data_IF_931856156645
#
_entry.id   IF_931856156645
#
_cell.length_a   1.000
_cell.length_b   1.000
_cell.length_c   1.000
_cell.angle_alpha   90.00
_cell.angle_beta   90.00
_cell.angle_gamma   90.00
#
_symmetry.space_group_name_H-M   'P 1'
#
loop_
_entity.id
_entity.type
_entity.pdbx_description
1 polymer ?
#
# COMPACT_ATOMS: atom_id res chain seq x y z
N UNK A 1 18.11 47.01 2.59
CA UNK A 1 17.14 46.27 1.82
C UNK A 1 16.26 47.00 1.02
N UNK A 2 16.89 46.88 -0.42
CA UNK A 2 15.56 47.74 -1.45
C UNK A 2 13.98 47.59 -1.29
N UNK A 3 14.02 46.85 -0.04
CA UNK A 3 12.11 46.58 0.33
C UNK A 3 11.86 45.02 -0.72
N UNK A 4 12.43 44.59 -1.50
CA UNK A 4 12.71 43.43 -2.46
C UNK A 4 12.19 42.33 -2.10
N UNK A 5 11.16 41.26 -1.69
CA UNK A 5 11.23 39.96 -1.32
C UNK A 5 12.01 38.83 -2.24
N UNK A 6 12.56 38.00 -1.11
CA UNK A 6 13.38 37.09 -1.68
C UNK A 6 13.19 35.32 -0.62
N UNK A 7 12.87 34.57 -2.33
CA UNK A 7 12.68 33.43 -1.81
C UNK A 7 14.09 32.54 -1.83
N UNK A 8 14.64 31.80 -1.23
CA UNK A 8 15.41 30.79 -1.01
C UNK A 8 15.64 29.11 -1.58
N UNK A 9 15.69 28.96 -2.18
CA UNK A 9 15.29 27.37 -2.36
C UNK A 9 17.05 26.85 -2.03
N UNK A 10 16.99 25.92 -0.85
CA UNK A 10 17.73 24.80 -0.56
C UNK A 10 17.22 23.34 -0.83
N UNK A 11 18.74 22.62 -0.67
CA UNK A 11 18.25 21.10 -1.38
C UNK A 11 18.15 20.06 -0.08
N UNK A 12 18.32 20.63 1.43
CA UNK A 12 18.08 19.71 2.78
C UNK A 12 17.74 20.83 3.52
N UNK A 13 17.08 20.22 4.64
CA UNK A 13 16.86 20.74 5.80
C UNK A 13 18.33 21.47 6.81
N UNK A 14 19.31 20.90 6.64
CA UNK A 14 20.47 21.13 7.27
C UNK A 14 20.77 22.45 6.45
N UNK A 15 21.20 22.37 5.13
CA UNK A 15 21.54 23.43 4.63
C UNK A 15 20.65 25.13 4.71
N UNK A 16 19.19 24.73 4.88
CA UNK A 16 18.33 25.55 5.38
C UNK A 16 18.46 26.14 6.61
N UNK A 17 18.92 25.57 7.91
CA UNK A 17 19.07 25.67 8.90
C UNK A 17 20.59 26.35 8.80
N UNK A 18 21.41 25.80 8.19
CA UNK A 18 22.96 26.49 8.38
C UNK A 18 22.68 28.35 8.14
N UNK A 19 22.03 28.11 6.36
CA UNK A 19 21.56 29.78 6.33
C UNK A 19 21.01 30.43 7.20
N UNK A 20 19.34 30.42 7.92
CA UNK A 20 19.18 31.05 9.16
C UNK A 20 20.22 31.31 9.81
N UNK A 21 21.12 30.28 10.36
CA UNK A 21 21.64 31.00 11.80
C UNK A 21 22.91 31.84 10.95
N UNK A 22 22.95 31.70 9.69
CA UNK A 22 24.12 33.09 8.81
C UNK A 22 22.93 34.11 8.85
N UNK A 23 21.55 34.06 8.37
CA UNK A 23 21.06 34.97 8.38
C UNK A 23 20.63 36.12 9.99
N UNK A 24 20.90 35.00 10.73
CA UNK A 24 20.66 35.79 12.09
C UNK A 24 21.70 36.70 12.47
N UNK A 25 22.52 36.05 12.21
CA UNK A 25 24.08 36.41 13.10
C UNK A 25 24.03 38.00 12.04
N UNK A 26 23.43 38.24 10.72
CA UNK A 26 23.48 39.63 10.14
C UNK A 26 22.15 40.20 10.56
N UNK A 27 21.46 39.83 11.22
CA UNK A 27 20.17 40.66 11.65
C UNK A 27 19.56 40.58 10.76
N UNK A 28 19.11 39.45 10.21
CA UNK A 28 17.96 39.58 8.56
C UNK A 28 16.90 39.18 9.31
N UNK A 29 15.56 39.45 9.28
CA UNK A 29 14.12 38.68 9.90
C UNK A 29 14.05 37.58 8.57
N UNK A 30 13.86 36.72 9.00
CA UNK A 30 13.16 35.60 7.92
C UNK A 30 12.77 34.49 8.48
N UNK A 31 12.07 33.43 7.40
CA UNK A 31 11.31 32.30 7.80
C UNK A 31 11.63 31.44 7.30
N UNK A 32 11.96 29.99 7.59
CA UNK A 32 12.60 28.83 7.20
C UNK A 32 11.13 27.69 6.85
N UNK A 33 11.25 27.43 5.89
CA UNK A 33 9.94 26.04 5.69
C UNK A 33 10.78 24.62 5.20
N UNK A 34 10.29 23.74 6.41
CA UNK A 34 10.64 22.71 6.21
C UNK A 34 10.07 21.35 5.84
N UNK A 35 8.96 21.16 5.19
CA UNK A 35 7.90 20.48 4.82
C UNK A 35 7.36 19.57 5.64
N UNK A 36 7.53 20.32 7.19
CA UNK A 36 7.05 19.43 8.32
C UNK A 36 5.18 19.85 8.80
N UNK A 37 5.15 21.11 8.70
CA UNK A 37 3.67 21.87 8.91
C UNK A 37 3.38 22.56 7.50
N UNK A 38 2.28 21.78 7.11
CA UNK A 38 1.85 22.28 5.72
C UNK A 38 0.89 23.14 5.97
N UNK A 39 -0.58 23.23 6.83
CA UNK A 39 -1.05 24.54 7.00
C UNK A 39 -0.31 25.91 7.34
N UNK A 40 0.72 25.84 8.58
CA UNK A 40 1.75 27.07 8.83
C UNK A 40 2.22 27.15 7.75
N UNK A 41 2.89 26.34 7.53
CA UNK A 41 3.98 26.83 6.17
C UNK A 41 3.25 27.52 4.85
N UNK A 42 2.02 27.14 4.39
CA UNK A 42 1.01 28.08 3.86
C UNK A 42 0.71 29.56 4.27
N UNK A 43 0.48 29.66 5.44
CA UNK A 43 0.76 30.96 5.88
C UNK A 43 1.58 31.57 5.39
N UNK A 44 3.06 31.28 6.20
CA UNK A 44 4.13 31.80 5.47
C UNK A 44 4.42 32.12 4.21
N UNK A 45 4.37 31.04 2.97
CA UNK A 45 4.27 31.23 1.92
C UNK A 45 3.04 32.67 1.36
N UNK A 46 2.11 32.53 1.63
CA UNK A 46 1.58 33.41 1.51
C UNK A 46 1.79 34.82 1.17
N UNK A 47 2.24 35.22 2.44
CA UNK A 47 3.78 36.14 2.99
C UNK A 47 4.68 36.47 2.42
N UNK A 48 4.88 35.64 1.93
CA UNK A 48 6.46 35.36 1.11
C UNK A 48 6.30 36.51 0.27
N UNK A 49 5.57 36.91 -0.28
CA UNK A 49 5.54 38.04 -1.43
C UNK A 49 5.87 39.50 -1.21
N UNK A 50 5.66 39.89 0.63
CA UNK A 50 5.59 40.86 1.43
C UNK A 50 6.72 42.03 1.37
N UNK A 51 7.00 42.91 1.26
CA UNK A 51 8.02 43.81 0.83
C UNK A 51 8.92 43.42 1.84
N UNK A 52 10.07 43.27 1.58
CA UNK A 52 11.41 43.19 2.35
C UNK A 52 11.34 41.55 3.27
N UNK A 53 10.76 40.81 2.64
CA UNK A 53 10.31 39.20 3.53
C UNK A 53 11.43 38.23 2.89
N UNK A 54 12.09 37.49 3.82
CA UNK A 54 13.22 36.95 3.56
C UNK A 54 13.03 35.27 3.31
N UNK A 55 12.23 34.28 2.98
CA UNK A 55 11.80 32.86 2.73
C UNK A 55 12.38 31.94 2.60
N UNK A 56 13.04 31.07 3.27
CA UNK A 56 14.01 29.63 3.10
C UNK A 56 12.96 29.00 2.84
N UNK A 57 13.18 28.06 1.49
CA UNK A 57 11.97 26.67 1.36
C UNK A 57 12.99 25.73 1.48
N UNK A 58 13.50 24.61 1.87
CA UNK A 58 13.93 23.24 1.37
C UNK A 58 12.78 22.46 0.50
N UNK A 59 13.82 21.96 -0.71
CA UNK A 59 13.05 21.70 -1.63
C UNK A 59 12.02 21.88 -2.12
N UNK A 60 10.67 21.25 -1.88
CA UNK A 60 9.52 21.97 -2.65
C UNK A 60 8.64 21.91 -1.68
N UNK A 61 8.87 22.75 -0.18
CA UNK A 61 8.06 23.47 1.03
C UNK A 61 7.03 24.34 0.26
N UNK A 62 6.09 24.47 1.15
CA UNK A 62 5.07 25.35 0.10
C UNK A 62 4.56 25.46 -0.90
N UNK A 63 4.75 24.05 -1.38
CA UNK A 63 3.96 23.32 -2.99
C UNK A 63 2.39 23.62 -2.70
N UNK A 64 2.03 24.24 -3.74
CA UNK A 64 0.50 24.35 -3.92
C UNK A 64 0.21 25.72 -3.47
N UNK A 65 0.64 26.83 -2.71
CA UNK A 65 0.74 27.98 -2.23
C UNK A 65 0.87 28.92 -3.45
N UNK A 66 0.67 29.95 -3.39
CA UNK A 66 0.48 30.71 -4.38
C UNK A 66 1.78 32.31 -3.51
N UNK A 67 2.52 32.75 -4.18
CA UNK A 67 2.98 34.00 -3.46
C UNK A 67 2.57 34.83 -4.49
N UNK A 68 1.89 35.83 -3.68
CA UNK A 68 1.32 37.31 -4.44
C UNK A 68 1.76 38.32 -4.15
N UNK A 69 2.84 39.40 -4.85
CA UNK A 69 3.31 40.29 -5.32
C UNK A 69 2.34 41.37 -5.07
N UNK A 70 2.76 42.64 -4.37
CA UNK A 70 2.35 43.79 -4.54
C UNK A 70 2.76 44.80 -5.51
N UNK A 71 2.36 46.16 -5.87
CA UNK A 71 2.70 47.00 -6.79
C UNK A 71 4.03 47.39 -6.23
N UNK A 72 4.51 47.98 -5.20
CA UNK A 72 5.59 48.56 -4.40
C UNK A 72 6.54 47.27 -5.00
N UNK A 73 6.36 45.72 -4.49
CA UNK A 73 7.18 45.05 -4.95
C UNK A 73 7.51 44.98 -6.43
N UNK A 74 6.33 45.25 -7.08
CA UNK A 74 6.41 44.87 -8.64
C UNK A 74 7.80 45.90 -9.36
N UNK A 75 7.42 47.48 -8.22
CA UNK A 75 8.39 48.22 -8.94
C UNK A 75 9.67 47.98 -8.58
N UNK A 76 10.27 47.32 -7.65
CA UNK A 76 11.41 46.64 -6.68
C UNK A 76 12.06 45.62 -7.45
N UNK A 77 11.13 45.11 -8.49
CA UNK A 77 11.88 44.18 -9.53
C UNK A 77 11.31 43.02 -9.19
N UNK A 78 10.43 42.70 -8.52
CA UNK A 78 8.90 41.54 -8.19
C UNK A 78 10.16 40.54 -7.16
N UNK A 79 9.28 39.31 -7.34
CA UNK A 79 10.21 38.52 -6.42
C UNK A 79 11.31 38.39 -6.60
N UNK A 80 12.44 37.72 -5.85
CA UNK A 80 13.79 37.12 -6.06
C UNK A 80 13.93 35.96 -5.78
N UNK A 81 14.43 35.07 -6.70
CA UNK A 81 14.42 33.24 -6.19
C UNK A 81 15.58 33.16 -5.85
N UNK A 82 16.45 32.56 -5.24
CA UNK A 82 17.69 32.30 -4.91
C UNK A 82 18.08 31.01 -4.73
N UNK A 83 18.27 29.97 -6.09
CA UNK A 83 18.59 28.89 -5.22
C UNK A 83 20.43 28.56 -4.92
N UNK A 84 20.02 27.93 -3.84
CA UNK A 84 21.84 28.01 -2.81
C UNK A 84 22.79 26.74 -3.94
N UNK A 85 22.03 25.60 -4.45
CA UNK A 85 22.13 24.41 -5.39
C UNK A 85 21.33 24.28 -6.73
N UNK A 86 21.75 23.21 -7.53
CA UNK A 86 20.53 22.71 -8.62
C UNK A 86 20.57 21.28 -7.53
N UNK A 87 19.44 21.51 -8.05
CA UNK A 87 18.59 19.57 -8.07
C UNK A 87 19.04 18.79 -8.32
N UNK A 88 18.66 17.72 -8.29
CA UNK A 88 18.52 16.54 -9.14
C UNK A 88 18.13 16.22 -10.77
N UNK A 89 17.06 17.17 -10.59
CA UNK A 89 15.91 17.06 -11.84
C UNK A 89 16.10 18.73 -12.29
N UNK A 90 15.90 19.06 -13.44
CA UNK A 90 15.95 20.03 -14.02
C UNK A 90 14.22 20.60 -13.36
N UNK A 91 13.43 19.77 -13.73
CA UNK A 91 11.93 20.05 -13.28
C UNK A 91 11.99 20.94 -12.07
N UNK A 92 13.08 20.30 -11.05
CA UNK A 92 12.47 20.49 -9.66
C UNK A 92 12.80 22.44 -9.75
N UNK A 93 14.19 22.55 -10.21
CA UNK A 93 14.71 23.53 -10.67
C UNK A 93 13.74 24.48 -11.27
N UNK A 94 13.12 24.18 -12.40
CA UNK A 94 12.03 25.33 -12.92
C UNK A 94 11.09 25.14 -12.06
N UNK A 95 10.65 24.73 -11.21
CA UNK A 95 9.58 24.65 -10.53
C UNK A 95 10.09 26.01 -9.46
N UNK A 96 10.69 25.64 -9.04
CA UNK A 96 11.61 27.24 -8.06
C UNK A 96 11.68 28.33 -8.88
N UNK A 97 12.17 28.00 -10.04
CA UNK A 97 11.68 29.67 -10.86
C UNK A 97 10.23 30.18 -10.74
N UNK A 98 9.68 29.20 -11.45
CA UNK A 98 8.39 29.59 -11.50
C UNK A 98 7.60 30.06 -10.31
N UNK A 99 7.89 30.35 -9.26
CA UNK A 99 7.59 30.83 -8.64
C UNK A 99 7.35 31.96 -7.91
N UNK A 100 8.60 32.83 -8.92
CA UNK A 100 8.74 34.47 -9.41
C UNK A 100 7.64 34.22 -10.90
N UNK A 101 7.60 35.85 -11.22
CA UNK A 101 7.23 35.99 -12.43
C UNK A 101 5.86 35.55 -13.04
N UNK A 102 4.85 35.42 -12.15
CA UNK A 102 3.29 34.77 -12.38
C UNK A 102 2.67 35.93 -12.82
N UNK A 103 1.76 35.22 -13.82
CA UNK A 103 0.74 36.71 -14.65
C UNK A 103 1.40 37.83 -15.46
N UNK A 104 2.70 37.50 -15.76
CA UNK A 104 3.25 38.65 -15.93
C UNK A 104 4.22 39.32 -15.38
N UNK A 105 3.96 39.49 -14.29
CA UNK A 105 4.35 39.92 -13.04
C UNK A 105 6.67 39.93 -12.98
N UNK A 106 7.21 41.03 -12.71
CA UNK A 106 8.35 41.15 -12.68
C UNK A 106 9.15 40.50 -11.72
N UNK A 107 10.38 39.79 -12.37
CA UNK A 107 10.78 38.59 -10.91
C UNK A 107 12.28 38.28 -12.02
N UNK A 108 13.12 37.76 -10.92
CA UNK A 108 14.35 37.02 -11.09
C UNK A 108 14.78 35.96 -10.58
N UNK A 109 15.57 35.10 -11.13
CA UNK A 109 15.98 33.90 -10.97
C UNK A 109 17.35 33.69 -10.64
N UNK A 110 18.00 33.59 -9.70
CA UNK A 110 19.75 33.21 -9.91
C UNK A 110 19.79 32.06 -9.00
N UNK A 111 20.98 30.93 -9.52
CA UNK A 111 21.48 29.82 -8.72
C UNK A 111 22.83 30.18 -8.63
N UNK A 112 23.19 29.66 -7.19
CA UNK A 112 24.41 30.05 -6.84
C UNK A 112 25.24 28.20 -7.00
N UNK A 113 26.06 28.10 -7.70
CA UNK A 113 26.35 26.60 -7.70
C UNK A 113 28.19 26.64 -7.48
N UNK A 114 28.59 25.71 -6.58
CA UNK A 114 29.98 25.14 -5.96
C UNK A 114 30.23 24.27 -7.26
N UNK A 115 31.50 23.68 -7.38
CA UNK A 115 32.24 22.83 -7.76
C UNK A 115 32.32 21.35 -6.70
N UNK A 116 32.27 21.89 -5.89
CA UNK A 116 32.00 21.33 -4.35
C UNK A 116 30.68 20.59 -4.33
N UNK A 117 29.48 20.98 -4.71
CA UNK A 117 28.37 20.31 -4.45
C UNK A 117 28.00 18.92 -4.94
N UNK A 118 26.94 18.61 -4.20
CA UNK A 118 26.64 17.09 -4.31
C UNK A 118 26.55 16.54 -5.57
N UNK A 119 26.08 17.12 -6.56
CA UNK A 119 25.74 16.97 -8.27
C UNK A 119 26.76 17.11 -8.87
N UNK A 120 27.48 17.94 -8.46
CA UNK A 120 28.99 18.40 -9.22
C UNK A 120 30.13 17.22 -8.70
N UNK A 121 30.08 16.89 -7.67
CA UNK A 121 31.08 15.66 -6.93
C UNK A 121 31.11 14.44 -7.70
N UNK A 122 29.57 13.97 -7.89
CA UNK A 122 29.20 12.96 -8.16
C UNK A 122 30.02 12.96 -9.78
N UNK A 123 30.16 13.95 -10.67
CA UNK A 123 30.33 13.47 -12.28
C UNK A 123 32.15 14.30 -12.55
N UNK A 124 32.69 13.91 -11.83
CA UNK A 124 34.44 14.44 -10.98
C UNK A 124 34.85 15.71 -11.95
N UNK A 125 33.95 16.71 -10.89
CA UNK A 125 34.19 18.04 -10.93
C UNK A 125 35.83 18.46 -10.71
N UNK A 126 36.69 17.49 -10.58
CA UNK A 126 38.10 17.54 -10.63
C UNK A 126 38.43 17.81 -11.80
N UNK A 127 38.41 17.46 -12.82
CA UNK A 127 38.69 17.32 -14.56
C UNK A 127 38.58 19.06 -14.74
N UNK A 128 37.33 19.84 -14.26
CA UNK A 128 36.64 20.83 -14.19
C UNK A 128 37.34 21.72 -13.33
N UNK A 129 37.33 21.73 -12.67
CA UNK A 129 38.41 22.25 -11.27
C UNK A 129 40.46 22.32 -12.04
N UNK A 130 40.82 21.77 -12.38
CA UNK A 130 42.18 21.65 -13.02
C UNK A 130 42.21 22.36 -14.50
N UNK A 131 41.34 22.69 -14.60
CA UNK A 131 40.62 23.51 -16.40
C UNK A 131 40.83 25.38 -15.87
N UNK A 132 40.42 24.94 -14.98
CA UNK A 132 39.77 26.77 -14.06
C UNK A 132 41.04 27.27 -13.40
N UNK A 133 41.66 26.43 -12.26
CA UNK A 133 42.90 26.91 -11.73
C UNK A 133 44.01 26.93 -12.37
N UNK A 134 44.29 26.08 -14.47
CA UNK A 134 45.07 26.23 -15.26
C UNK A 134 44.39 27.90 -16.03
N UNK A 135 43.28 28.16 -15.84
CA UNK A 135 42.52 29.67 -16.60
C UNK A 135 42.84 30.89 -15.63
N UNK A 136 43.36 30.48 -13.96
CA UNK A 136 43.88 31.41 -13.40
C UNK A 136 42.78 32.00 -12.47
N UNK A 137 41.55 31.69 -12.68
CA UNK A 137 40.68 31.76 -11.83
C UNK A 137 40.64 32.07 -10.19
N UNK A 138 40.14 32.58 -9.09
CA UNK A 138 40.60 32.59 -7.91
C UNK A 138 39.63 32.17 -7.07
N UNK A 139 40.09 31.69 -5.64
CA UNK A 139 38.43 31.12 -4.88
C UNK A 139 37.71 32.63 -4.84
N UNK A 140 36.42 32.73 -5.09
CA UNK A 140 35.52 32.97 -4.98
C UNK A 140 35.11 34.61 -6.43
N UNK A 141 36.03 34.16 -7.18
CA UNK A 141 35.66 34.57 -8.37
C UNK A 141 34.15 34.07 -9.05
N UNK A 142 32.84 34.69 -9.87
CA UNK A 142 31.99 34.22 -10.19
C UNK A 142 32.65 33.84 -11.27
N UNK A 143 32.22 32.29 -11.87
CA UNK A 143 32.42 32.19 -13.13
C UNK A 143 30.92 32.23 -13.99
N UNK A 144 30.91 32.37 -14.52
CA UNK A 144 30.06 32.74 -15.94
C UNK A 144 30.14 31.85 -17.08
N UNK A 145 29.97 30.89 -17.21
CA UNK A 145 30.35 30.03 -18.41
C UNK A 145 29.73 28.90 -19.27
N UNK A 146 29.31 29.31 -20.36
CA UNK A 146 28.39 28.48 -20.59
C UNK A 146 28.41 26.94 -20.88
N UNK A 147 29.88 26.70 -21.08
CA UNK A 147 30.55 25.21 -21.00
C UNK A 147 30.12 24.69 -19.45
N UNK A 148 30.41 25.41 -18.65
CA UNK A 148 29.97 24.96 -17.37
C UNK A 148 28.75 24.60 -16.89
N UNK A 149 27.65 25.56 -17.39
CA UNK A 149 26.30 25.75 -17.16
C UNK A 149 25.28 24.38 -18.23
N UNK A 150 26.34 23.58 -19.39
CA UNK A 150 26.00 22.89 -20.25
C UNK A 150 26.61 21.74 -19.52
N UNK A 151 28.03 21.65 -18.69
CA UNK A 151 28.26 20.53 -17.93
C UNK A 151 27.35 20.12 -17.00
N UNK A 152 26.96 21.47 -15.91
CA UNK A 152 25.43 20.95 -14.69
C UNK A 152 24.66 20.42 -15.57
N UNK A 153 24.01 20.76 -16.60
CA UNK A 153 22.66 20.40 -17.38
C UNK A 153 23.38 18.82 -18.24
N UNK A 154 24.31 18.02 -18.54
CA UNK A 154 24.20 16.92 -18.28
C UNK A 154 24.32 16.44 -17.15
N UNK A 155 24.95 16.50 -16.36
CA UNK A 155 24.99 16.17 -15.21
C UNK A 155 23.76 15.78 -13.94
N UNK A 156 23.05 16.63 -14.05
CA UNK A 156 21.45 16.32 -14.08
C UNK A 156 20.52 15.63 -14.90
N UNK A 157 20.78 15.95 -16.06
CA UNK A 157 20.24 14.99 -17.40
C UNK A 157 20.35 13.62 -16.98
N UNK A 158 21.90 13.04 -16.52
CA UNK A 158 22.41 11.51 -16.03
C UNK A 158 21.76 11.27 -14.74
N UNK A 159 21.47 12.06 -14.22
CA UNK A 159 20.67 11.55 -12.48
C UNK A 159 19.21 11.37 -13.14
N UNK A 160 18.92 12.14 -13.99
CA UNK A 160 17.57 11.87 -14.01
C UNK A 160 17.21 10.55 -14.84
N UNK A 161 18.31 10.07 -15.56
CA UNK A 161 18.25 9.28 -16.39
C UNK A 161 18.29 7.54 -15.31
N UNK A 162 19.21 7.54 -14.48
CA UNK A 162 19.71 6.96 -13.27
C UNK A 162 17.82 6.68 -12.63
N UNK A 163 17.93 8.21 -12.20
CA UNK A 163 16.41 7.52 -11.23
C UNK A 163 15.62 7.47 -12.28
N UNK A 164 15.15 7.26 -13.62
CA UNK A 164 14.25 6.99 -14.37
C UNK A 164 14.44 5.19 -14.58
N UNK A 165 15.94 4.72 -14.77
CA UNK A 165 15.65 3.60 -14.31
C UNK A 165 15.45 2.78 -13.26
N UNK A 166 16.01 4.03 -12.12
CA UNK A 166 15.52 2.92 -10.73
C UNK A 166 13.78 3.00 -10.39
N UNK A 167 13.42 3.42 -11.34
CA UNK A 167 12.13 3.74 -11.45
C UNK A 167 11.28 2.78 -12.25
N UNK A 168 12.01 2.01 -13.62
CA UNK A 168 11.65 1.38 -14.22
C UNK A 168 11.62 0.01 -13.70
N UNK A 169 12.63 -0.26 -13.50
CA UNK A 169 13.06 -1.95 -12.91
C UNK A 169 11.92 -1.46 -11.43
N UNK A 170 12.03 -0.81 -10.47
CA UNK A 170 10.63 -0.73 -9.35
C UNK A 170 9.37 -1.15 -10.00
N UNK A 171 9.34 -1.01 -11.23
CA UNK A 171 7.75 -0.91 -11.71
C UNK A 171 7.89 -2.17 -12.37
N UNK A 172 9.14 -2.70 -13.04
CA UNK A 172 8.85 -3.93 -13.53
C UNK A 172 9.26 -5.57 -12.60
N UNK A 173 9.14 -4.79 -11.45
CA UNK A 173 8.96 -5.95 -10.12
C UNK A 173 7.84 -6.22 -9.32
N UNK A 174 7.17 -4.85 -9.37
CA UNK A 174 5.95 -4.69 -9.01
C UNK A 174 4.97 -4.74 -9.78
N UNK A 175 5.07 -5.51 -11.35
CA UNK A 175 4.34 -5.74 -12.32
C UNK A 175 3.77 -7.27 -11.77
N UNK A 176 5.05 -7.81 -11.81
CA UNK A 176 5.15 -9.45 -11.20
C UNK A 176 3.93 -9.80 -10.20
N UNK A 177 3.82 -8.97 -9.08
CA UNK A 177 3.45 -8.48 -7.81
C UNK A 177 2.01 -8.50 -7.82
N UNK A 178 1.76 -7.72 -9.37
CA UNK A 178 0.62 -7.06 -9.42
C UNK A 178 -0.46 -7.82 -9.86
N UNK A 179 0.07 -9.11 -10.99
CA UNK A 179 -0.85 -10.04 -11.44
C UNK A 179 -1.28 -10.84 -10.72
N UNK A 180 -0.15 -11.23 -9.79
CA UNK A 180 -0.40 -12.28 -8.24
C UNK A 180 -1.71 -11.93 -7.63
N UNK A 181 -1.24 -10.55 -6.86
CA UNK A 181 -2.33 -9.45 -6.38
C UNK A 181 -3.93 -9.55 -6.81
N UNK A 182 -4.04 -9.20 -7.87
CA UNK A 182 -5.05 -9.24 -8.64
C UNK A 182 -5.72 -10.37 -8.67
N UNK A 183 -5.43 -11.33 -9.35
CA UNK A 183 -5.87 -13.05 -9.28
C UNK A 183 -6.39 -13.20 -7.66
N UNK A 184 -5.27 -13.21 -6.47
CA UNK A 184 -5.55 -13.03 -5.24
C UNK A 184 -6.87 -12.58 -4.51
N UNK A 185 -7.12 -11.54 -4.99
CA UNK A 185 -8.42 -10.23 -4.64
C UNK A 185 -9.24 -10.44 -5.13
N UNK A 186 -9.47 -11.68 -6.71
CA UNK A 186 -10.19 -11.84 -6.91
C UNK A 186 -11.10 -12.76 -6.41
N UNK A 187 -10.49 -13.70 -5.83
CA UNK A 187 -10.81 -14.95 -5.06
C UNK A 187 -11.31 -14.63 -3.63
N UNK A 188 -10.55 -13.50 -2.79
CA UNK A 188 -10.81 -13.08 -1.75
C UNK A 188 -12.19 -12.19 -1.40
N UNK A 189 -11.98 -11.50 -2.89
CA UNK A 189 -13.54 -10.65 -3.37
C UNK A 189 -14.91 -11.86 -3.40
N UNK A 190 -14.77 -12.77 -4.32
CA UNK A 190 -15.23 -14.21 -4.33
C UNK A 190 -16.21 -14.30 -2.75
N UNK A 191 -14.95 -15.28 -1.52
CA UNK A 191 -14.92 -15.36 -0.61
C UNK A 191 -16.21 -14.22 0.30
N UNK A 192 -15.73 -13.02 -0.05
CA UNK A 192 -15.98 -12.24 1.04
C UNK A 192 -17.78 -11.74 0.54
N UNK A 193 -17.64 -11.73 -0.71
CA UNK A 193 -19.22 -11.08 -1.24
C UNK A 193 -20.20 -12.56 -0.86
N UNK A 194 -19.48 -13.91 -1.55
CA UNK A 194 -20.19 -15.22 -1.31
C UNK A 194 -20.63 -15.18 -3.12
N UNK A 195 -20.57 -14.60 -3.81
CA UNK A 195 -20.72 -14.63 -5.40
C UNK A 195 -19.67 -15.52 -6.71
N UNK A 196 -19.87 -16.29 -6.95
CA UNK A 196 -19.07 -17.15 -7.28
C UNK A 196 -18.06 -18.14 -6.77
N UNK A 197 -18.72 -17.89 -5.32
CA UNK A 197 -17.39 -18.52 -4.49
C UNK A 197 -17.78 -20.45 -4.54
N UNK A 198 -18.54 -20.56 -4.72
CA UNK A 198 -19.40 -21.98 -5.27
C UNK A 198 -18.59 -22.98 -6.10
N UNK A 199 -17.98 -21.75 -7.66
CA UNK A 199 -17.13 -22.22 -9.03
C UNK A 199 -15.86 -21.99 -8.11
N UNK A 200 -15.66 -20.76 -7.59
CA UNK A 200 -14.06 -21.10 -6.89
C UNK A 200 -13.71 -22.04 -6.04
N UNK A 201 -15.02 -22.58 -5.17
CA UNK A 201 -14.68 -23.50 -4.30
C UNK A 201 -14.66 -24.82 -5.07
N UNK A 202 -15.20 -25.19 -6.42
CA UNK A 202 -15.46 -26.76 -7.44
C UNK A 202 -13.86 -26.08 -8.00
N UNK A 203 -13.28 -25.11 -8.37
CA UNK A 203 -12.28 -25.39 -8.95
C UNK A 203 -11.38 -26.01 -7.89
N UNK A 204 -11.20 -24.92 -6.90
CA UNK A 204 -10.17 -25.70 -5.54
C UNK A 204 -10.19 -27.29 -5.40
N UNK A 205 -11.17 -28.06 -5.60
CA UNK A 205 -11.22 -29.53 -5.32
C UNK A 205 -10.80 -30.28 -6.63
N UNK A 206 -11.17 -29.91 -7.57
CA UNK A 206 -10.86 -30.01 -8.97
C UNK A 206 -9.47 -30.12 -9.46
N UNK A 207 -8.72 -28.82 -8.84
CA UNK A 207 -7.38 -28.74 -8.61
C UNK A 207 -6.29 -29.58 -8.42
N UNK A 208 -7.01 -29.63 -6.84
CA UNK A 208 -6.44 -30.40 -5.91
C UNK A 208 -6.57 -31.98 -6.03
N UNK A 209 -7.72 -32.82 -6.64
CA UNK A 209 -7.69 -33.85 -7.21
C UNK A 209 -7.15 -34.27 -8.30
N UNK A 210 -7.22 -33.31 -8.92
CA UNK A 210 -5.85 -34.01 -10.60
C UNK A 210 -4.72 -33.81 -10.24
N UNK A 211 -4.16 -32.97 -9.23
CA UNK A 211 -2.75 -32.71 -9.03
C UNK A 211 -2.41 -34.09 -8.23
N UNK A 212 -3.77 -34.89 -7.42
CA UNK A 212 -3.42 -35.88 -6.31
C UNK A 212 -3.20 -36.64 -7.28
N UNK A 213 -4.24 -37.48 -8.51
CA UNK A 213 -4.13 -38.52 -8.94
C UNK A 213 -3.31 -38.24 -10.04
N UNK A 214 -2.87 -37.26 -10.69
CA UNK A 214 -1.21 -37.18 -11.11
C UNK A 214 -0.30 -37.83 -10.52
N UNK A 215 0.33 -37.25 -9.33
CA UNK A 215 1.40 -37.82 -8.21
C UNK A 215 1.38 -38.68 -7.81
N UNK A 216 -0.05 -39.90 -7.71
CA UNK A 216 -0.08 -40.95 -6.87
C UNK A 216 -0.27 -41.95 -7.76
N UNK A 217 -0.65 -41.72 -9.55
CA UNK A 217 -0.48 -42.18 -10.90
C UNK A 217 1.06 -42.43 -11.16
N UNK A 218 1.83 -41.41 -10.90
CA UNK A 218 2.98 -41.63 -11.61
C UNK A 218 3.83 -42.13 -10.33
N UNK A 219 3.44 -42.67 -9.54
CA UNK A 219 4.05 -43.38 -7.80
C UNK A 219 3.87 -44.97 -8.46
N UNK A 220 2.22 -44.73 -8.86
CA UNK A 220 1.90 -46.62 -8.98
C UNK A 220 1.36 -47.21 -8.10
N UNK A 221 1.38 -46.85 -6.62
CA UNK A 221 0.89 -47.63 -5.69
C UNK A 221 -0.39 -46.99 -4.90
N UNK A 222 -1.62 -47.61 -5.48
CA UNK A 222 -2.84 -47.43 -4.83
C UNK A 222 -3.08 -47.20 -3.14
N UNK A 223 -1.76 -47.88 -2.68
CA UNK A 223 -2.02 -47.57 -0.53
C UNK A 223 -1.85 -45.80 -0.51
N UNK A 224 -0.62 -45.82 -1.22
CA UNK A 224 -0.48 -44.44 -1.15
C UNK A 224 -1.57 -43.49 -1.62
N UNK A 225 -1.83 -43.96 -2.74
CA UNK A 225 -3.04 -43.13 -3.75
C UNK A 225 -4.47 -43.16 -2.31
N UNK A 226 -4.73 -44.50 -1.87
CA UNK A 226 -5.57 -44.11 -1.06
C UNK A 226 -5.37 -43.18 0.54
N UNK A 227 -4.36 -43.13 0.69
CA UNK A 227 -4.23 -42.88 1.91
C UNK A 227 -3.61 -41.17 1.97
N UNK A 228 -3.42 -40.81 0.75
CA UNK A 228 -3.38 -39.38 0.44
C UNK A 228 -4.92 -38.51 0.28
N UNK A 229 -5.85 -39.68 -0.58
CA UNK A 229 -6.94 -39.03 -0.75
C UNK A 229 -7.64 -39.16 0.82
N UNK A 230 -7.10 -40.04 1.79
CA UNK A 230 -7.81 -39.37 2.98
C UNK A 230 -7.11 -38.44 4.24
N UNK A 231 -6.35 -38.68 3.87
CA UNK A 231 -5.34 -37.08 4.17
C UNK A 231 -5.51 -35.92 3.92
N UNK A 232 -5.93 -35.67 2.75
CA UNK A 232 -6.24 -34.44 1.77
C UNK A 232 -7.72 -34.55 1.55
N UNK A 233 -8.87 -35.13 1.09
CA UNK A 233 -10.04 -34.88 0.92
C UNK A 233 -10.61 -35.45 2.22
N UNK A 234 -10.01 -36.13 3.11
CA UNK A 234 -11.50 -37.03 3.74
C UNK A 234 -12.19 -37.97 3.50
N UNK A 235 -11.85 -37.98 2.28
CA UNK A 235 -12.53 -39.53 1.41
C UNK A 235 -11.66 -41.15 1.38
N UNK A 236 -12.33 -42.22 2.05
CA UNK A 236 -11.27 -43.40 1.64
C UNK A 236 -12.22 -44.00 -0.07
N UNK A 237 -11.13 -43.86 -1.06
CA UNK A 237 -11.57 -43.68 -2.76
C UNK A 237 -12.22 -45.53 -2.69
N UNK A 238 -13.67 -45.10 -2.98
CA UNK A 238 -14.32 -46.61 -3.60
C UNK A 238 -13.89 -47.06 -5.03
N UNK A 239 -13.13 -46.97 -5.82
CA UNK A 239 -12.44 -47.34 -6.97
C UNK A 239 -11.54 -48.25 -6.64
N UNK A 240 -11.08 -49.59 -7.01
CA UNK A 240 -10.06 -50.67 -6.48
C UNK A 240 -8.42 -50.48 -6.97
N UNK A 241 -7.97 -51.34 -6.91
CA UNK A 241 -6.64 -51.31 -7.15
C UNK A 241 -6.55 -51.50 -8.74
N UNK A 242 -6.98 -51.99 -9.55
CA UNK A 242 -7.56 -52.67 -10.51
C UNK A 242 -7.96 -51.32 -11.48
N UNK A 243 -9.08 -50.89 -11.13
CA UNK A 243 -9.41 -49.70 -12.02
C UNK A 243 -8.55 -48.61 -11.79
N UNK A 244 -7.66 -48.35 -10.48
CA UNK A 244 -6.59 -47.20 -10.38
C UNK A 244 -5.31 -47.57 -11.57
N UNK A 245 -5.10 -49.01 -11.46
CA UNK A 245 -3.85 -49.11 -12.49
C UNK A 245 -3.87 -49.06 -13.70
N UNK A 246 -5.44 -49.49 -14.38
CA UNK A 246 -5.81 -49.50 -15.92
C UNK A 246 -5.99 -48.37 -16.33
N UNK A 247 -6.48 -47.86 -15.43
CA UNK A 247 -7.78 -46.07 -16.08
C UNK A 247 -6.72 -45.04 -16.17
N UNK A 248 -6.95 -44.23 -17.37
CA UNK A 248 -6.26 -43.24 -17.59
C UNK A 248 -6.54 -42.12 -16.37
N UNK A 249 -5.41 -41.16 -16.05
CA UNK A 249 -5.81 -40.16 -14.94
C UNK A 249 -6.85 -39.13 -14.94
N UNK A 250 -7.31 -38.88 -16.49
CA UNK A 250 -8.77 -38.52 -16.16
C UNK A 250 -10.08 -39.05 -15.89
N UNK A 251 -9.87 -40.23 -16.12
CA UNK A 251 -11.22 -41.21 -15.53
C UNK A 251 -10.82 -41.39 -14.12
N UNK A 252 -9.73 -41.44 -13.29
CA UNK A 252 -9.76 -41.98 -12.20
C UNK A 252 -10.15 -39.95 -11.49
N UNK A 253 -9.71 -38.64 -11.90
CA UNK A 253 -10.22 -37.82 -11.48
C UNK A 253 -12.01 -37.33 -11.58
N UNK A 254 -12.37 -37.86 -12.76
CA UNK A 254 -13.47 -37.89 -12.47
C UNK A 254 -14.49 -38.56 -11.66
N UNK A 255 -13.55 -39.83 -11.55
CA UNK A 255 -14.68 -40.60 -10.37
C UNK A 255 -14.45 -40.49 -9.27
N UNK A 256 -13.01 -39.73 -8.35
CA UNK A 256 -12.89 -39.21 -7.23
C UNK A 256 -13.41 -37.94 -7.29
N UNK A 257 -13.71 -37.07 -8.22
CA UNK A 257 -14.52 -35.97 -7.92
C UNK A 257 -16.00 -36.14 -7.63
N UNK A 258 -16.77 -36.81 -8.78
CA UNK A 258 -18.39 -37.51 -8.26
C UNK A 258 -18.09 -37.81 -6.81
N UNK A 259 -17.44 -38.97 -6.32
CA UNK A 259 -17.05 -39.37 -4.88
C UNK A 259 -17.38 -38.23 -4.08
N UNK A 260 -15.98 -37.21 -4.16
CA UNK A 260 -16.06 -35.99 -3.21
C UNK A 260 -17.15 -35.06 -3.31
N UNK A 261 -17.72 -35.04 -4.04
CA UNK A 261 -18.70 -33.39 -4.28
C UNK A 261 -19.60 -34.04 -3.74
N UNK A 262 -20.37 -35.03 -3.77
CA UNK A 262 -21.76 -36.30 -2.92
C UNK A 262 -21.26 -36.50 -1.72
N UNK A 263 -19.91 -37.03 -1.36
CA UNK A 263 -19.60 -36.69 0.26
C UNK A 263 -19.58 -35.21 0.44
N UNK A 264 -19.17 -34.43 0.20
CA UNK A 264 -18.82 -33.18 0.73
C UNK A 264 -20.66 -32.57 0.59
N UNK A 265 -21.50 -32.76 -0.34
CA UNK A 265 -22.83 -32.38 -0.09
C UNK A 265 -23.92 -33.28 1.17
N UNK A 266 -23.64 -34.30 1.19
CA UNK A 266 -23.84 -34.56 2.51
C UNK A 266 -23.44 -34.52 3.58
N UNK A 267 -22.23 -34.00 3.87
CA UNK A 267 -21.57 -33.01 4.81
C UNK A 267 -22.27 -32.27 5.24
N UNK A 268 -22.84 -31.35 4.18
CA UNK A 268 -23.41 -30.14 4.16
C UNK A 268 -24.85 -30.02 4.93
N UNK A 269 -25.76 -30.74 4.19
CA UNK A 269 -27.11 -31.10 4.74
C UNK A 269 -27.22 -31.88 5.86
N UNK A 270 -26.23 -32.78 6.23
CA UNK A 270 -25.99 -33.15 7.89
C UNK A 270 -25.48 -32.10 8.73
N UNK A 271 -24.62 -30.96 7.99
CA UNK A 271 -24.22 -30.31 8.73
C UNK A 271 -25.32 -28.86 9.31
N UNK A 272 -26.17 -28.81 8.26
CA UNK A 272 -27.08 -27.95 8.43
C UNK A 272 -28.63 -28.42 9.03
N UNK A 273 -29.19 -29.98 8.92
CA UNK A 273 -29.88 -30.61 9.79
C UNK A 273 -29.34 -30.29 11.54
N UNK A 274 -28.04 -30.43 11.79
CA UNK A 274 -27.47 -30.53 12.86
C UNK A 274 -27.79 -29.20 13.64
N UNK A 275 -27.57 -28.09 12.66
CA UNK A 275 -27.08 -26.86 13.37
C UNK A 275 -28.61 -26.33 13.51
N UNK A 276 -29.61 -26.46 12.33
CA UNK A 276 -31.04 -26.11 12.29
C UNK A 276 -31.69 -25.63 13.68
N UNK A 277 -31.88 -27.01 14.42
CA UNK A 277 -32.93 -26.69 15.81
C UNK A 277 -32.25 -25.88 16.80
N UNK A 278 -30.92 -25.25 16.68
CA UNK A 278 -29.89 -24.40 17.65
C UNK A 278 -30.17 -23.06 17.40
N UNK A 279 -30.15 -23.25 15.67
CA UNK A 279 -30.25 -21.72 15.17
C UNK A 279 -31.96 -21.29 15.03
N UNK A 280 -32.83 -21.79 14.86
CA UNK A 280 -33.95 -21.91 15.30
C UNK A 280 -34.48 -21.85 16.93
N UNK A 281 -34.03 -22.19 17.77
CA UNK A 281 -34.02 -21.97 19.09
C UNK A 281 -33.52 -20.82 19.52
N UNK A 282 -32.53 -20.17 19.09
CA UNK A 282 -31.89 -18.37 18.93
C UNK A 282 -32.73 -17.83 18.75
N UNK A 283 -33.13 -17.87 17.67
CA UNK A 283 -33.71 -16.49 16.65
C UNK A 283 -35.15 -16.33 17.20
N UNK A 284 -35.74 -17.86 17.80
CA UNK A 284 -37.37 -17.46 18.65
C UNK A 284 -37.02 -16.76 19.62
N UNK A 285 -36.13 -17.17 20.24
CA UNK A 285 -35.80 -16.83 22.25
C UNK A 285 -35.07 -15.47 21.83
N UNK A 286 -33.94 -15.18 21.17
CA UNK A 286 -33.15 -13.99 21.22
C UNK A 286 -33.29 -13.46 20.13
N UNK A 287 -33.89 -13.82 19.19
CA UNK A 287 -34.13 -13.56 17.58
C UNK A 287 -33.96 -11.28 17.50
N UNK A 288 -34.40 -10.81 18.42
CA UNK A 288 -34.85 -9.54 19.00
C UNK A 288 -33.54 -9.03 19.29
N UNK A 289 -32.67 -9.61 19.86
CA UNK A 289 -31.29 -9.14 20.34
C UNK A 289 -29.92 -9.44 19.78
N UNK A 290 -30.17 -10.37 19.11
CA UNK A 290 -28.96 -10.47 17.70
C UNK A 290 -30.08 -11.21 16.36
N UNK A 291 -28.79 -10.40 15.36
CA UNK A 291 -28.59 -10.58 13.98
C UNK A 291 -28.08 -11.73 13.52
N UNK A 292 -26.67 -12.01 14.18
CA UNK A 292 -25.89 -13.33 13.56
C UNK A 292 -25.14 -13.54 14.61
N UNK A 293 -24.92 -14.96 15.16
CA UNK A 293 -24.26 -15.93 15.82
C UNK A 293 -22.98 -16.36 15.59
N UNK A 294 -22.31 -16.53 16.31
CA UNK A 294 -20.56 -16.73 16.25
C UNK A 294 -20.93 -18.42 16.46
N UNK A 295 -20.30 -19.11 15.48
CA UNK A 295 -20.09 -20.58 15.49
C UNK A 295 -19.07 -20.92 15.59
N UNK A 296 -18.04 -21.86 16.27
CA UNK A 296 -16.51 -21.99 16.32
C UNK A 296 -16.42 -23.45 15.38
N UNK A 297 -15.86 -23.35 14.40
CA UNK A 297 -15.36 -24.11 13.65
C UNK A 297 -14.39 -24.93 13.51
N UNK A 298 -13.92 -25.83 13.59
CA UNK A 298 -12.50 -26.41 13.68
C UNK A 298 -12.50 -27.74 13.16
N UNK A 299 -11.28 -28.05 12.23
CA UNK A 299 -10.77 -29.46 11.41
C UNK A 299 -10.41 -30.48 12.87
N UNK A 300 -10.59 -30.56 13.51
CA UNK A 300 -9.79 -31.16 14.39
C UNK A 300 -8.27 -30.51 15.38
N UNK A 301 -7.90 -29.62 14.76
CA UNK A 301 -6.96 -28.58 14.66
C UNK A 301 -7.08 -27.32 15.84
N UNK A 302 -5.79 -27.16 16.56
CA UNK A 302 -6.27 -26.11 17.56
C UNK A 302 -6.83 -24.85 16.90
N UNK A 303 -6.99 -25.10 15.79
CA UNK A 303 -7.36 -23.18 15.29
C UNK A 303 -9.00 -23.42 15.06
N UNK A 304 -9.91 -22.19 15.63
CA UNK A 304 -10.87 -22.41 16.05
C UNK A 304 -11.43 -21.25 14.98
N UNK A 305 -12.23 -21.25 13.92
CA UNK A 305 -12.63 -19.99 13.23
C UNK A 305 -14.15 -19.32 14.02
N UNK A 306 -13.93 -18.17 14.06
CA UNK A 306 -15.38 -17.87 14.60
C UNK A 306 -16.32 -17.59 13.64
N UNK A 307 -17.44 -17.97 13.11
CA UNK A 307 -17.95 -17.51 11.55
C UNK A 307 -19.28 -17.48 12.25
N UNK A 308 -19.65 -16.36 11.47
CA UNK A 308 -20.97 -15.19 11.84
C UNK A 308 -21.87 -15.46 10.39
N UNK A 309 -22.54 -16.08 11.19
CA UNK A 309 -24.23 -16.38 10.67
C UNK A 309 -25.18 -15.48 10.76
N UNK A 310 -25.94 -15.48 9.71
CA UNK A 310 -27.27 -14.47 9.53
C UNK A 310 -28.26 -15.20 10.16
N UNK A 311 -28.70 -14.53 11.54
CA UNK A 311 -29.47 -15.55 11.68
C UNK A 311 -31.07 -15.95 11.26
N UNK A 312 -31.64 -14.32 10.46
CA UNK A 312 -33.13 -14.64 9.82
C UNK A 312 -32.51 -15.71 8.34
N UNK A 313 -31.43 -15.09 7.62
CA UNK A 313 -31.07 -16.10 6.86
C UNK A 313 -31.22 -17.57 6.47
N UNK A 314 -30.44 -18.27 7.85
CA UNK A 314 -30.21 -19.28 8.37
C UNK A 314 -31.43 -19.91 9.04
N UNK A 315 -32.67 -19.32 9.39
CA UNK A 315 -33.91 -20.10 9.70
C UNK A 315 -34.62 -20.31 8.04
N UNK A 316 -34.94 -19.20 7.74
CA UNK A 316 -35.19 -19.12 6.06
C UNK A 316 -35.37 -20.38 5.16
N UNK A 317 -33.66 -20.70 5.31
CA UNK A 317 -32.72 -21.78 4.49
C UNK A 317 -32.87 -23.38 4.73
N UNK A 318 -33.32 -22.85 6.09
CA UNK A 318 -33.19 -24.79 6.83
C UNK A 318 -31.83 -24.86 6.89
N UNK A 319 -30.96 -23.88 7.85
CA UNK A 319 -29.61 -23.89 8.18
C UNK A 319 -28.68 -23.65 6.76
N UNK A 320 -28.97 -24.11 5.54
CA UNK A 320 -28.31 -23.77 4.14
C UNK A 320 -27.40 -22.69 4.07
N UNK A 321 -27.61 -21.39 5.02
CA UNK A 321 -27.45 -20.47 4.44
C UNK A 321 -25.47 -20.56 5.37
N UNK A 322 -25.54 -21.22 6.44
CA UNK A 322 -24.50 -21.06 7.34
C UNK A 322 -23.61 -22.14 6.60
N UNK A 323 -23.84 -22.90 5.19
CA UNK A 323 -23.01 -23.80 5.13
C UNK A 323 -21.95 -22.59 4.14
N UNK A 324 -22.91 -21.96 3.48
CA UNK A 324 -22.27 -21.21 2.57
C UNK A 324 -21.59 -19.66 3.46
N UNK A 325 -21.71 -19.67 4.45
CA UNK A 325 -21.18 -18.69 5.50
C UNK A 325 -20.30 -19.07 6.31
N UNK A 326 -19.82 -20.56 6.28
CA UNK A 326 -18.76 -20.98 6.73
C UNK A 326 -17.58 -21.53 5.58
N UNK A 327 -18.19 -21.29 4.18
CA UNK A 327 -17.37 -21.54 3.26
C UNK A 327 -16.33 -20.29 2.83
N UNK A 328 -17.28 -19.57 2.74
CA UNK A 328 -17.17 -17.41 3.00
C UNK A 328 -15.79 -17.23 3.71
N UNK A 329 -16.22 -17.42 5.20
CA UNK A 329 -15.46 -17.79 6.20
C UNK A 329 -13.97 -17.94 6.45
N UNK A 330 -13.53 -19.41 5.97
CA UNK A 330 -12.57 -20.65 5.95
C UNK A 330 -12.06 -19.98 4.80
N UNK A 331 -12.60 -19.94 3.52
CA UNK A 331 -11.90 -19.57 2.05
C UNK A 331 -11.12 -18.25 2.42
N UNK A 332 -11.94 -17.35 2.91
CA UNK A 332 -11.12 -16.09 3.24
C UNK A 332 -9.49 -15.98 4.28
N UNK A 333 -10.44 -16.50 4.91
CA UNK A 333 -9.36 -16.97 6.16
C UNK A 333 -8.06 -17.94 6.18
N UNK A 334 -8.25 -18.94 4.75
CA UNK A 334 -6.67 -19.22 4.56
C UNK A 334 -6.35 -18.60 3.23
N UNK A 335 -7.05 -18.37 2.54
CA UNK A 335 -6.22 -17.07 1.65
C UNK A 335 -5.28 -15.84 2.52
N UNK A 336 -6.12 -15.39 2.96
CA UNK A 336 -5.25 -14.34 3.97
C UNK A 336 -4.17 -14.54 4.39
N UNK A 337 -4.14 -16.36 5.03
CA UNK A 337 -2.74 -16.30 5.66
C UNK A 337 -2.10 -16.57 4.77
N UNK A 338 -2.39 -17.73 3.82
CA UNK A 338 -1.24 -18.40 3.01
C UNK A 338 -1.11 -17.38 1.58
N UNK A 339 -1.63 -15.79 1.49
CA UNK A 339 -1.48 -14.64 0.81
C UNK A 339 -0.49 -13.93 1.90
N UNK A 340 -0.83 -14.03 3.28
CA UNK A 340 0.58 -13.45 3.80
C UNK A 340 1.86 -13.79 4.13
N UNK A 341 1.58 -15.03 3.84
CA UNK A 341 3.12 -15.74 4.16
C UNK A 341 4.11 -15.66 2.98
N UNK A 342 3.11 -16.11 1.42
CA UNK A 342 3.90 -15.73 0.14
C UNK A 342 4.30 -13.94 0.06
N UNK A 343 3.68 -13.10 0.77
CA UNK A 343 4.44 -11.44 0.83
C UNK A 343 5.62 -11.34 1.25
N UNK A 344 5.61 -12.52 2.33
CA UNK A 344 7.13 -12.55 2.94
C UNK A 344 8.11 -13.52 2.00
N UNK A 345 8.06 -14.52 1.36
CA UNK A 345 8.98 -15.25 0.76
C UNK A 345 8.71 -14.18 -0.14
N UNK A 346 7.69 -13.46 -0.95
CA UNK A 346 8.43 -12.69 -2.27
C UNK A 346 9.20 -11.65 -1.77
N UNK A 347 9.26 -11.22 -0.57
CA UNK A 347 9.69 -10.08 -0.20
C UNK A 347 11.76 -10.20 -0.21
N UNK A 348 11.70 -11.80 0.90
CA UNK A 348 12.68 -12.18 0.94
C UNK A 348 13.53 -12.86 -0.49
N UNK A 349 12.55 -13.44 -1.31
CA UNK A 349 12.93 -13.19 -2.63
C UNK A 349 13.68 -12.09 -3.84
N UNK A 350 12.86 -11.15 -3.45
CA UNK A 350 13.28 -10.09 -4.22
C UNK A 350 14.78 -9.62 -3.91
N UNK A 351 15.15 -9.61 -2.60
CA UNK A 351 16.39 -9.57 -1.61
C UNK A 351 17.15 -10.90 -2.31
N UNK A 352 17.18 -12.12 -2.08
CA UNK A 352 17.83 -12.72 -2.43
C UNK A 352 18.38 -12.81 -4.11
N UNK A 353 17.11 -12.46 -4.97
CA UNK A 353 17.66 -12.52 -6.58
C UNK A 353 18.81 -11.32 -7.04
N UNK A 354 19.26 -10.25 -6.30
CA UNK A 354 20.28 -9.63 -6.35
C UNK A 354 21.42 -9.80 -6.51
N UNK A 355 22.10 -11.57 -5.64
CA UNK A 355 23.27 -11.90 -5.90
C UNK A 355 23.10 -12.86 -7.16
N UNK A 356 21.65 -12.82 -7.84
CA UNK A 356 22.07 -13.54 -9.73
C UNK A 356 23.32 -12.75 -10.38
N UNK A 357 22.75 -11.61 -10.14
CA UNK A 357 24.15 -10.42 -10.87
C UNK A 357 25.51 -11.41 -10.29
N UNK A 358 25.91 -11.97 -9.89
CA UNK A 358 27.48 -12.16 -9.42
C UNK A 358 27.42 -13.56 -10.70
N UNK A 359 26.55 -14.09 -10.77
CA UNK A 359 26.23 -15.16 -11.90
C UNK A 359 25.88 -14.68 -13.49
N UNK A 360 26.29 -13.53 -13.95
CA UNK A 360 25.77 -12.97 -15.06
C UNK A 360 24.54 -13.15 -15.26
N UNK A 361 23.50 -13.14 -14.38
CA UNK A 361 22.06 -13.69 -14.90
C UNK A 361 21.30 -12.33 -15.01
N UNK A 362 20.08 -12.00 -15.59
CA UNK A 362 19.30 -10.99 -15.42
C UNK A 362 18.64 -11.27 -13.77
N UNK A 363 18.44 -10.79 -12.65
CA UNK A 363 17.99 -10.69 -11.59
C UNK A 363 16.42 -10.33 -11.59
N UNK A 364 15.85 -9.41 -12.94
CA UNK A 364 14.67 -9.78 -12.47
C UNK A 364 13.99 -10.89 -13.75
N UNK A 365 15.04 -11.32 -14.65
CA UNK A 365 14.06 -13.41 -15.17
C UNK A 365 14.56 -13.66 -14.77
N UNK A 366 15.39 -13.87 -13.58
CA UNK A 366 15.02 -14.96 -12.41
C UNK A 366 14.05 -14.96 -11.42
N UNK A 367 13.93 -13.76 -10.60
CA UNK A 367 12.56 -12.97 -9.57
C UNK A 367 11.40 -13.55 -10.38
N UNK A 368 11.67 -13.58 -11.60
CA UNK A 368 10.14 -13.38 -12.41
C UNK A 368 9.71 -15.21 -12.80
N UNK A 369 10.69 -16.02 -12.92
CA UNK A 369 10.84 -17.91 -12.54
C UNK A 369 10.76 -17.91 -11.34
N UNK A 370 11.35 -17.49 -10.55
CA UNK A 370 10.80 -18.23 -8.87
C UNK A 370 9.61 -17.65 -8.50
N UNK A 371 9.13 -16.22 -9.04
CA UNK A 371 7.78 -15.37 -8.57
C UNK A 371 6.84 -16.56 -9.16
N UNK A 372 7.04 -17.15 -10.20
CA UNK A 372 5.53 -17.96 -10.32
C UNK A 372 5.72 -19.48 -10.15
N UNK A 373 6.56 -19.90 -9.36
CA UNK A 373 7.03 -21.04 -9.19
C UNK A 373 6.30 -21.14 -7.21
N UNK A 374 7.03 -19.80 -6.90
CA UNK A 374 6.54 -19.46 -5.44
C UNK A 374 4.90 -19.42 -5.61
N UNK A 375 4.16 -18.69 -6.72
CA UNK A 375 2.83 -18.54 -6.93
C UNK A 375 1.83 -19.79 -6.73
N UNK A 376 2.43 -20.72 -7.88
CA UNK A 376 1.95 -22.05 -7.97
C UNK A 376 2.09 -22.73 -6.65
N UNK A 377 3.14 -22.89 -5.95
CA UNK A 377 2.68 -23.16 -4.67
C UNK A 377 2.01 -22.60 -3.99
N UNK A 378 1.87 -21.57 -3.79
CA UNK A 378 0.40 -20.77 -3.04
C UNK A 378 -0.49 -21.11 -3.77
N UNK A 379 -0.83 -21.40 -4.64
CA UNK A 379 -2.07 -21.78 -5.28
C UNK A 379 -2.81 -23.07 -4.84
N UNK A 380 -1.72 -24.16 -4.75
CA UNK A 380 -2.08 -25.31 -4.81
C UNK A 380 -1.97 -25.47 -2.93
N UNK A 381 -1.27 -24.97 -2.37
CA UNK A 381 -1.25 -24.80 -0.81
C UNK A 381 -3.39 -24.07 -0.12
N UNK A 382 -3.31 -22.93 -1.21
CA UNK A 382 -4.87 -22.93 -1.22
C UNK A 382 -5.87 -23.41 -1.56
N UNK A 383 -5.70 -24.05 -2.02
CA UNK A 383 -6.57 -25.45 -2.84
C UNK A 383 -6.56 -26.34 -1.59
N UNK A 384 -5.02 -27.29 -1.45
CA UNK A 384 -5.20 -28.03 -0.30
C UNK A 384 -5.82 -27.64 0.70
N UNK A 385 -5.68 -26.73 1.63
CA UNK A 385 -5.81 -26.12 2.52
C UNK A 385 -7.18 -25.68 3.36
N UNK A 386 -7.68 -25.12 1.93
CA UNK A 386 -9.25 -24.90 1.86
C UNK A 386 -10.64 -26.26 1.97
N UNK A 387 -9.89 -27.04 0.75
CA UNK A 387 -10.35 -28.35 0.70
C UNK A 387 -10.43 -29.49 1.97
N UNK A 388 -9.24 -29.69 2.53
CA UNK A 388 -8.62 -30.22 3.57
C UNK A 388 -9.74 -30.28 4.58
N UNK A 389 -9.86 -28.49 5.04
CA UNK A 389 -10.52 -28.20 6.54
C UNK A 389 -11.81 -28.01 5.90
N UNK A 390 -12.42 -27.30 4.69
CA UNK A 390 -14.22 -28.02 4.32
C UNK A 390 -14.57 -29.20 4.33
N UNK A 391 -13.48 -29.90 4.12
CA UNK A 391 -13.72 -31.59 3.77
C UNK A 391 -14.00 -32.13 5.47
N UNK A 392 -13.02 -32.18 6.41
CA UNK A 392 -12.77 -32.91 7.30
C UNK A 392 -13.28 -31.87 8.88
N UNK A 393 -13.95 -30.31 8.79
CA UNK A 393 -14.44 -29.56 9.63
C UNK A 393 -15.57 -30.49 10.32
N UNK A 394 -15.21 -30.44 11.43
CA UNK A 394 -16.37 -30.93 13.05
C UNK A 394 -17.08 -29.70 12.89
N UNK A 395 -18.41 -29.68 13.98
CA UNK A 395 -18.97 -28.58 14.79
C UNK A 395 -18.33 -29.13 16.37
N UNK A 396 -17.51 -27.99 16.80
CA UNK A 396 -17.93 -28.36 18.12
C UNK A 396 -18.44 -27.71 19.21
N UNK A 397 -19.63 -28.32 18.98
CA UNK A 397 -21.36 -28.13 19.62
C UNK A 397 -20.65 -28.33 21.50
N UNK A 398 -20.51 -27.74 22.73
CA UNK A 398 -19.96 -28.17 24.01
C UNK A 398 -21.09 -28.13 24.60
N UNK A 399 -22.39 -27.53 24.58
CA UNK A 399 -23.29 -27.10 25.37
C UNK A 399 -24.54 -26.23 24.25
N UNK A 400 -25.66 -25.96 24.09
CA UNK A 400 -26.74 -25.00 23.87
C UNK A 400 -26.83 -24.07 23.88
N UNK A 401 -26.40 -23.88 25.57
CA UNK A 401 -26.15 -22.23 26.14
C UNK A 401 -24.78 -21.73 26.08
N UNK A 402 -24.38 -22.06 25.16
CA UNK A 402 -22.70 -21.40 24.95
C UNK A 402 -22.85 -20.54 23.57
N UNK A 403 -23.53 -20.42 22.56
CA UNK A 403 -23.40 -19.58 21.71
C UNK A 403 -23.07 -17.82 22.27
N UNK A 404 -22.37 -16.97 21.63
CA UNK A 404 -21.84 -15.79 22.44
C UNK A 404 -22.34 -15.01 21.26
N UNK A 405 -22.55 -13.80 21.06
CA UNK A 405 -22.82 -13.50 19.76
C UNK A 405 -21.91 -12.57 19.35
N UNK A 406 -21.61 -12.73 17.79
CA UNK A 406 -21.06 -12.07 16.64
C UNK A 406 -20.16 -10.30 16.71
N UNK A 407 -19.68 -10.46 18.17
CA UNK A 407 -19.38 -8.83 17.78
C UNK A 407 -17.85 -8.44 16.47
N UNK A 408 -18.76 -7.86 16.10
CA UNK A 408 -17.74 -7.45 14.65
C UNK A 408 -16.49 -6.84 15.32
N UNK A 409 -15.24 -7.29 14.84
CA UNK A 409 -14.30 -7.15 15.22
C UNK A 409 -13.98 -5.76 14.34
N UNK A 410 -13.83 -4.51 15.02
CA UNK A 410 -13.74 -3.37 14.48
C UNK A 410 -12.12 -3.35 14.54
N UNK A 411 -11.53 -3.97 13.22
CA UNK A 411 -10.06 -3.35 13.38
C UNK A 411 -9.56 -2.15 13.45
N UNK A 412 -8.79 -1.97 14.91
CA UNK A 412 -8.56 -0.82 15.02
C UNK A 412 -7.09 -0.48 14.69
N UNK A 413 -6.98 0.20 13.48
CA UNK A 413 -6.11 0.36 12.54
C UNK A 413 -5.41 1.81 13.08
N UNK A 414 -5.52 1.71 14.59
CA UNK A 414 -4.80 3.30 14.96
C UNK A 414 -3.13 2.97 15.42
N UNK A 415 -2.92 1.48 15.62
CA UNK A 415 -1.39 0.88 15.93
C UNK A 415 -0.99 0.24 14.42
N UNK A 416 -1.69 0.33 13.38
CA UNK A 416 -0.95 -0.35 12.63
C UNK A 416 0.61 0.79 11.93
N UNK A 417 1.88 0.65 12.24
CA UNK A 417 2.78 1.14 11.68
C UNK A 417 3.07 0.21 10.59
N UNK A 418 3.39 1.32 9.03
CA UNK A 418 3.95 0.57 8.10
C UNK A 418 5.42 0.88 8.11
N UNK A 419 5.67 -0.76 8.16
CA UNK A 419 7.41 -0.88 8.77
C UNK A 419 7.90 -0.50 7.23
N UNK A 420 8.36 0.98 7.24
CA UNK A 420 9.10 1.13 6.28
C UNK A 420 10.82 0.78 7.06
N UNK A 421 10.83 -0.41 6.89
CA UNK A 421 12.59 -1.09 6.83
C UNK A 421 13.28 -0.14 5.35
N UNK A 422 14.03 0.62 5.56
CA UNK A 422 14.65 1.16 4.71
C UNK A 422 16.53 1.22 5.75
N UNK A 423 17.19 0.59 5.24
CA UNK A 423 18.46 0.98 5.63
C UNK A 423 18.90 2.52 5.68
N UNK A 424 19.39 3.18 7.20
CA UNK A 424 19.75 4.42 6.98
C UNK A 424 18.66 5.51 7.99
N UNK A 425 19.08 5.61 9.65
CA UNK A 425 18.50 6.72 10.53
C UNK A 425 18.61 6.38 11.86
N UNK A 426 19.89 6.13 12.29
CA UNK A 426 20.21 6.11 13.86
C UNK A 426 19.72 7.94 14.46
N UNK A 427 19.85 8.66 13.48
CA UNK A 427 19.16 10.05 14.15
C UNK A 427 17.97 10.24 14.18
N UNK A 428 17.09 9.35 13.85
CA UNK A 428 15.34 9.20 13.93
C UNK A 428 14.94 9.45 15.37
N UNK A 429 15.90 8.41 16.26
CA UNK A 429 15.60 7.44 17.65
C UNK A 429 16.04 8.42 18.27
N UNK A 430 17.05 9.43 17.91
CA UNK A 430 17.38 10.38 19.21
C UNK A 430 16.43 11.71 19.48
N UNK A 431 16.32 11.95 18.35
CA UNK A 431 15.00 13.33 18.06
C UNK A 431 13.85 12.72 18.77
N UNK A 432 13.34 11.66 19.04
CA UNK A 432 12.34 10.75 19.84
C UNK A 432 12.46 11.26 20.85
N UNK A 433 13.84 10.70 21.60
CA UNK A 433 14.29 10.98 23.04
C UNK A 433 14.03 12.14 23.04
N UNK A 434 14.17 13.10 22.76
CA UNK A 434 14.22 14.35 23.03
C UNK A 434 12.76 14.92 23.05
N UNK A 435 11.57 14.63 22.45
CA UNK A 435 10.09 15.16 22.31
C UNK A 435 9.52 14.51 22.99
N UNK A 436 9.73 13.34 24.14
CA UNK A 436 8.83 12.89 25.15
C UNK A 436 9.11 13.85 26.79
N UNK A 437 9.59 14.53 26.49
CA UNK A 437 10.59 15.88 27.55
C UNK A 437 9.44 16.79 27.29
N UNK A 438 8.27 17.05 27.09
CA UNK A 438 7.66 18.27 27.19
C UNK A 438 6.05 18.47 26.82
N UNK A 439 5.80 18.65 27.65
CA UNK A 439 4.42 19.12 27.63
C UNK A 439 2.83 18.42 27.13
N UNK A 440 2.41 17.89 28.41
CA UNK A 440 0.93 17.49 28.21
C UNK A 440 0.21 18.88 27.46
N UNK A 441 -0.68 18.83 26.11
CA UNK A 441 -1.66 19.65 25.94
C UNK A 441 -2.92 18.82 25.50
N UNK A 442 -3.70 19.22 25.56
CA UNK A 442 -4.90 18.75 25.54
C UNK A 442 -5.24 18.02 24.16
N UNK A 443 -5.67 17.02 23.63
CA UNK A 443 -6.38 16.31 22.22
C UNK A 443 -7.37 17.03 21.99
N UNK A 444 -7.06 18.01 20.96
CA UNK A 444 -7.99 18.67 20.02
C UNK A 444 -9.05 18.20 19.70
N UNK A 445 -10.19 18.38 20.67
CA UNK A 445 -11.53 18.24 19.92
C UNK A 445 -12.28 18.03 18.23
N UNK A 446 -12.73 17.23 18.03
CA UNK A 446 -13.10 16.77 17.15
C UNK A 446 -14.36 17.70 16.63
N UNK A 447 -14.82 19.08 16.58
CA UNK A 447 -16.10 19.34 16.23
C UNK A 447 -17.05 18.78 15.71
N UNK A 448 -17.72 17.86 15.69
CA UNK A 448 -18.99 17.13 14.90
C UNK A 448 -19.96 18.68 14.40
N UNK A 449 -20.13 18.65 13.21
CA UNK A 449 -20.62 19.78 12.68
C UNK A 449 -22.07 19.46 13.18
N UNK A 450 -22.78 20.58 13.74
CA UNK A 450 -24.39 20.14 14.18
C UNK A 450 -25.42 20.25 13.14
N UNK A 451 -24.86 20.64 12.32
CA UNK A 451 -26.03 20.98 10.84
C UNK A 451 -25.92 20.31 9.61
N UNK A 452 -26.71 19.34 9.01
CA UNK A 452 -26.73 18.92 8.25
C UNK A 452 -25.81 19.04 6.68
N UNK A 453 -24.78 18.52 6.26
CA UNK A 453 -23.92 19.11 5.07
C UNK A 453 -24.89 19.43 3.89
N UNK A 454 -25.21 20.79 3.65
CA UNK A 454 -26.21 21.41 1.90
C UNK A 454 -24.97 20.79 0.97
N UNK A 455 -26.05 20.15 0.37
CA UNK A 455 -25.17 19.45 -0.88
C UNK A 455 -25.28 20.76 -2.24
N UNK A 456 -24.52 20.42 -3.15
CA UNK A 456 -24.65 21.53 -3.91
C UNK A 456 -26.48 21.95 -4.85
N UNK A 457 -26.81 20.99 -4.70
CA UNK A 457 -28.06 21.04 -5.14
C UNK A 457 -29.49 20.88 -4.29
N UNK A 458 -29.13 20.92 -2.78
CA UNK A 458 -30.11 21.32 -2.07
C UNK A 458 -30.53 22.71 -2.15
N UNK A 459 -31.56 23.04 -1.31
CA UNK A 459 -32.33 24.82 -1.55
C UNK A 459 -31.21 25.82 -0.77
N UNK A 460 -31.48 26.73 -1.13
CA UNK A 460 -30.19 27.67 -0.55
C UNK A 460 -30.47 27.95 1.28
N UNK A 461 -29.73 27.82 2.05
CA UNK A 461 -30.49 28.17 3.52
C UNK A 461 -30.69 29.66 3.98
N UNK A 462 -29.96 30.54 2.82
CA UNK A 462 -30.53 31.81 3.15
C UNK A 462 -32.14 32.43 2.67
N UNK A 463 -32.82 31.38 2.52
CA UNK A 463 -34.55 31.31 1.76
C UNK A 463 -34.81 31.92 0.55
N UNK A 464 -33.91 32.27 -0.60
CA UNK A 464 -33.79 32.83 -1.53
C UNK A 464 -34.85 31.64 -2.33
N UNK A 465 -34.99 30.76 -1.95
CA UNK A 465 -35.79 29.56 -3.62
C UNK A 465 -35.03 29.05 -4.39
N UNK A 466 -33.45 29.62 -4.32
CA UNK A 466 -32.40 28.93 -5.18
C UNK A 466 -31.69 27.63 -4.82
N UNK A 467 -31.37 26.68 -5.81
CA UNK A 467 -30.17 25.44 -5.43
C UNK A 467 -29.06 25.76 -4.81
N UNK A 468 -28.37 25.67 -4.01
CA UNK A 468 -26.93 26.10 -3.50
C UNK A 468 -25.88 26.77 -4.70
N UNK A 469 -25.60 25.89 -5.81
CA UNK A 469 -25.06 26.32 -6.68
C UNK A 469 -25.37 27.55 -7.48
N UNK A 470 -26.12 27.75 -7.58
CA UNK A 470 -26.92 29.17 -7.93
C UNK A 470 -26.71 30.68 -6.71
N UNK A 471 -26.67 30.57 -5.72
CA UNK A 471 -26.63 31.30 -4.98
C UNK A 471 -25.38 31.62 -3.76
N UNK A 472 -25.06 30.81 -2.64
CA UNK A 472 -23.95 31.05 -2.11
C UNK A 472 -22.94 29.82 -2.64
N UNK A 473 -23.29 29.20 -3.02
CA UNK A 473 -22.37 28.34 -3.85
C UNK A 473 -21.94 28.56 -5.14
N UNK A 474 -22.23 29.67 -5.51
CA UNK A 474 -21.48 30.28 -7.25
C UNK A 474 -19.97 30.66 -6.73
N UNK A 475 -19.41 30.14 -7.36
CA UNK A 475 -17.70 30.37 -7.49
C UNK A 475 -17.63 30.77 -8.85
#
# INVERSE_FOLDING_TARGET
NSGRPVLVGTTSVDISEKLSRMLKLRNLDHNVLNAKQHQREAEIVAEAGKPGKVTIATNMAGRGTDIKINDMVKDAGGLAIVGTERHDSRRVDRQLRGRAGRQGDPGSSQFFVSLEDNLMRLFRSERIAKLMDRMGHKDGEVIQHSMVSKSIERAQKKVEENNFGIRKRLLEYDDVMNIQREAIYEKRRNALSGERLSVDLNHMFEGLIENLVLEQKQVGDYQSFRKASMQSLGIDPTLDAAFFAEANTEEITEKLKDEFDAYYGEKGDKMADALFPIVKNVYENEGHRYKSIALPITDGSNRQLPISADLKEAVESRGKSITDDIEKAVTLALIDENWKEHLRSMDELKESVQAASFEQKDPLVVYKMEAYDLFEQLIFKINYDVTSFLSKSKLLIKEPNEVREARAQRTDLSKVRANRGGAGGDDATAARAAAEGVSRRAKPETVKRQDPKIGRNDPCPCGSGKKYKHCHGRV
#
